data_IF_964305325597
#
_entry.id   IF_964305325597
#
_cell.length_a   1.000
_cell.length_b   1.000
_cell.length_c   1.000
_cell.angle_alpha   90.00
_cell.angle_beta   90.00
_cell.angle_gamma   90.00
#
_symmetry.space_group_name_H-M   'P 1'
#
loop_
_entity.id
_entity.type
_entity.pdbx_description
1 polymer ?
#
# COMPACT_ATOMS: atom_id res chain seq x y z
N UNK A 1 0.42 -13.85 3.45
CA UNK A 1 2.27 -13.83 3.47
C UNK A 1 3.11 -15.24 4.38
N UNK A 2 3.99 -15.85 3.36
CA UNK A 2 4.34 -16.47 4.22
C UNK A 2 5.94 -15.88 4.21
N UNK A 3 6.24 -16.12 5.61
CA UNK A 3 7.69 -15.49 6.27
C UNK A 3 8.68 -16.68 6.33
N UNK A 4 10.00 -16.38 6.19
CA UNK A 4 10.81 -16.61 6.60
C UNK A 4 11.65 -16.08 7.90
N UNK A 5 11.19 -16.31 9.60
CA UNK A 5 11.26 -15.75 10.58
C UNK A 5 12.98 -15.85 10.49
N UNK A 6 13.89 -16.90 9.97
CA UNK A 6 15.06 -17.27 10.97
C UNK A 6 15.80 -15.93 9.35
N UNK A 7 15.45 -15.63 7.97
CA UNK A 7 15.87 -15.12 7.14
C UNK A 7 16.11 -13.59 7.27
N UNK A 8 14.48 -13.29 7.42
CA UNK A 8 13.99 -11.60 7.82
C UNK A 8 13.69 -11.76 6.05
N UNK A 9 13.96 -12.94 5.41
CA UNK A 9 13.47 -12.74 4.18
C UNK A 9 11.90 -12.65 3.60
N UNK A 10 11.27 -11.65 3.22
CA UNK A 10 9.96 -11.80 3.10
C UNK A 10 9.47 -12.13 1.64
N UNK A 11 8.61 -12.95 1.07
CA UNK A 11 7.64 -12.71 0.49
C UNK A 11 5.86 -13.29 0.05
N UNK A 12 5.30 -12.82 -0.81
CA UNK A 12 3.79 -12.83 -0.90
C UNK A 12 3.13 -13.68 -1.52
N UNK A 13 2.51 -14.52 -1.09
CA UNK A 13 1.82 -15.59 -2.27
C UNK A 13 0.02 -15.14 -1.85
N UNK A 14 -0.43 -15.09 -2.80
CA UNK A 14 -2.23 -14.63 -2.96
C UNK A 14 -2.89 -16.04 -3.20
N UNK A 15 -3.71 -15.99 -2.18
CA UNK A 15 -4.76 -17.12 -1.70
C UNK A 15 -6.22 -16.67 -2.49
N UNK A 16 -6.57 -17.41 -3.53
CA UNK A 16 -7.60 -17.63 -4.16
C UNK A 16 -8.58 -18.39 -4.02
N UNK A 17 -10.35 -17.92 -3.86
CA UNK A 17 -10.70 -19.14 -4.01
C UNK A 17 -12.26 -18.73 -5.11
N UNK A 18 -12.42 -19.94 -5.43
CA UNK A 18 -13.06 -20.01 -6.66
C UNK A 18 -14.87 -20.66 -6.24
N UNK A 19 -15.04 -21.09 -4.94
CA UNK A 19 -16.38 -21.59 -4.61
C UNK A 19 -16.54 -21.16 -3.08
N UNK A 20 -16.30 -19.54 -3.43
CA UNK A 20 -17.03 -18.67 -1.77
C UNK A 20 -16.12 -18.97 -0.58
N UNK A 21 -15.64 -19.34 -0.89
CA UNK A 21 -14.08 -19.62 0.66
C UNK A 21 -14.02 -21.09 1.13
N UNK A 22 -14.85 -21.87 0.39
CA UNK A 22 -14.65 -23.04 0.74
C UNK A 22 -13.19 -24.21 0.42
N UNK A 23 -12.52 -23.68 -0.41
CA UNK A 23 -10.97 -24.06 -0.56
C UNK A 23 -10.61 -23.05 -0.96
N UNK A 24 -9.39 -23.10 -1.22
CA UNK A 24 -8.33 -21.96 -1.30
C UNK A 24 -7.07 -22.62 -2.25
N UNK A 25 -6.87 -21.60 -3.15
CA UNK A 25 -5.55 -22.10 -3.72
C UNK A 25 -4.63 -21.02 -3.78
N UNK A 26 -3.17 -21.23 -3.55
CA UNK A 26 -2.22 -20.62 -3.78
C UNK A 26 -2.12 -20.31 -4.62
N UNK A 27 -1.04 -18.79 -5.18
CA UNK A 27 -0.17 -18.64 -6.25
C UNK A 27 1.00 -19.00 -6.01
N UNK A 28 1.95 -18.61 -7.01
CA UNK A 28 3.29 -18.81 -6.81
C UNK A 28 4.30 -17.84 -5.90
N UNK A 29 5.10 -17.93 -5.33
CA UNK A 29 5.55 -16.58 -4.73
C UNK A 29 5.94 -15.82 -5.72
N UNK A 30 5.75 -14.48 -5.13
CA UNK A 30 5.79 -13.49 -5.31
C UNK A 30 7.47 -12.67 -4.54
N UNK A 31 8.21 -12.58 -5.44
CA UNK A 31 9.88 -12.31 -4.26
C UNK A 31 10.35 -11.30 -5.18
N UNK A 32 11.07 -10.18 -4.43
CA UNK A 32 11.99 -9.34 -4.60
C UNK A 32 13.57 -9.75 -3.91
N UNK A 33 14.63 -9.11 -4.88
CA UNK A 33 16.26 -9.45 -3.99
C UNK A 33 15.51 -8.92 -2.77
N UNK A 34 16.86 -9.34 -1.76
CA UNK A 34 16.91 -8.76 -1.04
C UNK A 34 17.62 -7.95 -0.47
N UNK A 35 17.48 -6.81 0.34
CA UNK A 35 18.17 -5.55 0.48
C UNK A 35 19.09 -6.21 1.67
N UNK A 36 20.60 -5.87 1.78
CA UNK A 36 21.49 -6.04 2.68
C UNK A 36 21.56 -4.93 3.59
N UNK A 37 21.38 -5.08 4.69
CA UNK A 37 21.13 -4.08 6.23
C UNK A 37 19.99 -3.28 6.61
N UNK A 38 18.89 -4.08 5.47
CA UNK A 38 17.30 -3.32 5.92
C UNK A 38 16.91 -4.03 6.73
N UNK A 39 17.45 -5.13 7.45
CA UNK A 39 16.56 -5.83 8.97
C UNK A 39 15.26 -6.97 8.13
N UNK A 40 14.41 -6.13 7.32
CA UNK A 40 13.25 -7.25 6.55
C UNK A 40 13.68 -6.72 5.35
N UNK A 41 13.19 -7.58 4.39
CA UNK A 41 13.70 -7.42 3.01
C UNK A 41 12.66 -8.16 2.42
N UNK A 42 12.40 -7.81 0.90
CA UNK A 42 11.40 -8.58 0.42
C UNK A 42 10.50 -7.95 -0.40
N UNK A 43 9.09 -8.93 -0.33
CA UNK A 43 7.95 -8.00 -1.04
C UNK A 43 6.62 -8.86 0.01
N UNK A 44 6.19 -7.94 0.98
CA UNK A 44 5.61 -8.20 2.14
C UNK A 44 4.23 -7.27 2.55
N UNK A 45 2.87 -7.66 3.20
CA UNK A 45 2.16 -6.60 3.53
C UNK A 45 0.90 -5.95 2.25
N UNK A 46 0.96 -7.18 1.39
CA UNK A 46 0.90 -6.46 0.03
C UNK A 46 -0.88 -6.66 0.04
N UNK A 47 -1.78 -5.35 -1.17
CA UNK A 47 -2.69 -5.17 -0.89
C UNK A 47 -2.99 -4.82 -2.35
N UNK A 48 -4.26 -5.31 -2.31
CA UNK A 48 -5.01 -5.61 -4.01
C UNK A 48 -6.08 -5.00 -4.13
N UNK A 49 -6.58 -4.74 -5.54
CA UNK A 49 -7.75 -4.01 -5.75
C UNK A 49 -8.45 -4.51 -7.55
N UNK A 50 -9.34 -4.42 -8.15
CA UNK A 50 -9.67 -4.84 -9.04
C UNK A 50 -9.46 -3.72 -10.07
N UNK A 51 -9.03 -3.86 -11.74
CA UNK A 51 -9.35 -2.61 -12.21
C UNK A 51 -10.09 -2.60 -13.09
N UNK A 52 -10.44 -1.41 -14.03
CA UNK A 52 -11.68 -1.00 -14.46
C UNK A 52 -11.65 -2.20 -15.35
N UNK A 53 -10.55 -2.79 -16.52
CA UNK A 53 -10.18 -3.67 -17.11
C UNK A 53 -10.51 -5.04 -16.67
N UNK A 54 -11.26 -5.62 -15.35
CA UNK A 54 -11.11 -7.07 -14.90
C UNK A 54 -9.67 -7.46 -14.25
N UNK A 55 -8.63 -6.71 -14.71
CA UNK A 55 -7.04 -7.86 -14.05
C UNK A 55 -6.83 -6.76 -12.69
N UNK A 56 -6.22 -7.62 -11.47
CA UNK A 56 -5.93 -7.19 -10.30
C UNK A 56 -4.67 -6.79 -10.15
N UNK A 57 -4.57 -5.54 -9.45
CA UNK A 57 -3.36 -4.60 -9.05
C UNK A 57 -2.75 -5.16 -8.00
N UNK A 58 -1.96 -5.67 -7.28
CA UNK A 58 -1.64 -5.35 -6.42
C UNK A 58 -0.35 -4.98 -5.89
N UNK A 59 -0.45 -4.17 -4.77
CA UNK A 59 0.21 -3.19 -3.92
C UNK A 59 1.24 -3.92 -3.21
N UNK A 60 3.08 -3.95 -3.32
CA UNK A 60 3.72 -4.43 -2.13
C UNK A 60 4.27 -3.91 -1.50
N UNK A 61 4.57 -3.61 -0.23
CA UNK A 61 5.66 -3.19 1.13
C UNK A 61 6.91 -3.79 0.47
N UNK A 62 7.81 -2.74 0.06
CA UNK A 62 9.61 -3.36 0.35
C UNK A 62 10.52 -2.68 1.13
N UNK A 63 11.74 -2.89 1.62
CA UNK A 63 12.27 -2.01 1.57
C UNK A 63 13.32 -1.72 0.93
N UNK A 64 12.71 -1.54 -0.34
CA UNK A 64 13.79 -0.73 -1.55
C UNK A 64 13.51 0.96 -1.49
N UNK A 65 13.02 1.74 -0.75
CA UNK A 65 12.84 3.34 -0.85
C UNK A 65 11.60 3.51 -1.46
N UNK A 66 10.60 2.19 -1.88
CA UNK A 66 9.39 2.43 -3.05
C UNK A 66 8.35 1.46 -2.73
N UNK A 67 7.51 1.33 -3.17
CA UNK A 67 6.80 0.45 -3.33
C UNK A 67 6.59 -0.25 -4.77
N UNK A 68 6.42 -1.37 -4.31
CA UNK A 68 6.06 -2.23 -5.51
C UNK A 68 4.66 -2.87 -6.35
N UNK A 69 4.45 -3.27 -7.07
CA UNK A 69 3.46 -3.69 -7.71
C UNK A 69 3.78 -4.91 -8.60
N UNK A 70 2.36 -5.76 -8.57
CA UNK A 70 2.36 -7.08 -9.86
C UNK A 70 1.07 -6.99 -10.03
N UNK A 71 0.42 -7.12 -11.34
CA UNK A 71 -0.53 -7.65 -12.05
C UNK A 71 -1.18 -9.19 -12.55
N UNK A 72 -2.10 -9.39 -11.84
CA UNK A 72 -2.85 -10.39 -12.71
C UNK A 72 -4.32 -10.43 -13.29
N UNK A 73 -3.91 -10.96 -14.64
CA UNK A 73 -4.80 -11.49 -15.68
C UNK A 73 -5.97 -11.99 -15.69
N UNK A 74 -5.75 -13.15 -14.66
CA UNK A 74 -6.19 -14.65 -14.72
C UNK A 74 -6.98 -14.58 -13.31
N UNK A 75 -7.31 -13.72 -12.16
CA UNK A 75 -7.82 -13.77 -11.27
C UNK A 75 -7.37 -14.54 -10.25
N UNK A 76 -6.05 -13.83 -10.01
CA UNK A 76 -5.18 -14.21 -9.04
C UNK A 76 -4.20 -15.13 -9.15
N UNK A 77 -4.34 -16.67 -10.10
CA UNK A 77 -3.64 -17.13 -10.19
C UNK A 77 -1.89 -16.92 -10.66
N UNK A 78 -2.03 -16.58 -11.39
CA UNK A 78 -0.39 -15.87 -12.09
C UNK A 78 -0.49 -13.90 -11.85
N UNK A 79 1.25 -13.84 -11.29
CA UNK A 79 1.10 -12.70 -11.21
C UNK A 79 2.57 -12.00 -11.89
N UNK A 80 2.63 -11.28 -12.66
CA UNK A 80 3.40 -10.77 -13.50
C UNK A 80 3.96 -8.98 -13.29
N UNK A 81 4.75 -8.30 -14.02
CA UNK A 81 5.20 -7.10 -13.92
C UNK A 81 5.14 -6.93 -13.04
N UNK A 82 6.26 -7.43 -11.90
CA UNK A 82 6.65 -7.24 -10.97
C UNK A 82 8.23 -6.00 -10.53
N UNK A 83 7.50 -4.78 -10.59
CA UNK A 83 8.39 -3.43 -10.70
C UNK A 83 7.74 -2.48 -9.51
N UNK A 84 8.54 -1.41 -9.43
CA UNK A 84 8.40 -0.16 -8.73
C UNK A 84 7.03 0.02 -9.19
N UNK A 85 6.37 0.91 -8.10
CA UNK A 85 5.24 1.82 -8.71
C UNK A 85 5.78 3.73 -8.32
N UNK A 86 6.76 3.56 -8.66
CA UNK A 86 7.81 4.87 -8.59
C UNK A 86 6.71 6.07 -7.80
N UNK A 87 6.64 5.43 -6.52
CA UNK A 87 6.42 6.36 -5.28
C UNK A 87 6.88 6.15 -4.32
N UNK A 88 7.36 7.04 -3.49
CA UNK A 88 8.94 6.60 -2.44
C UNK A 88 8.14 6.52 -1.54
N UNK A 89 8.58 5.78 -0.99
CA UNK A 89 8.02 4.99 0.59
C UNK A 89 8.90 4.43 1.83
N UNK A 90 8.77 4.74 2.75
CA UNK A 90 9.59 4.37 3.91
C UNK A 90 9.18 2.52 3.87
N UNK A 91 9.85 1.89 4.76
CA UNK A 91 9.35 0.35 4.77
C UNK A 91 8.11 0.31 5.37
N UNK A 92 6.88 0.73 4.82
CA UNK A 92 5.54 0.84 5.13
C UNK A 92 4.74 0.35 4.52
N UNK A 93 3.92 -0.56 4.75
CA UNK A 93 2.36 -0.71 4.12
C UNK A 93 1.81 0.40 3.10
N UNK A 94 1.78 0.22 1.50
CA UNK A 94 0.39 1.31 1.39
C UNK A 94 -0.88 0.47 0.87
N UNK A 95 -1.82 0.99 0.72
CA UNK A 95 -3.25 0.13 0.69
C UNK A 95 -3.45 0.71 -0.86
N UNK A 96 -4.57 0.42 -1.64
CA UNK A 96 -5.12 0.94 -3.38
C UNK A 96 -6.45 0.10 -3.24
N UNK A 97 -6.68 0.83 -3.49
CA UNK A 97 -8.95 0.67 -3.60
C UNK A 97 -9.11 1.42 -4.98
N UNK A 98 -10.37 0.97 -5.68
CA UNK A 98 -11.13 1.31 -6.85
C UNK A 98 -12.21 2.43 -5.50
N UNK A 99 -12.21 3.70 -6.42
CA UNK A 99 -13.52 4.53 -6.38
C UNK A 99 -14.60 4.01 -6.94
N UNK A 100 -15.49 3.83 -6.05
CA UNK A 100 -16.49 3.39 -6.45
C UNK A 100 -17.21 4.30 -7.18
N UNK A 101 -18.10 3.66 -8.88
CA UNK A 101 -18.94 4.62 -9.60
C UNK A 101 -17.71 5.15 -10.12
N UNK A 102 -16.51 5.14 -10.42
CA UNK A 102 -15.00 5.57 -11.36
C UNK A 102 -14.24 4.57 -11.73
N UNK A 103 -13.71 5.18 -12.95
CA UNK A 103 -12.65 4.08 -12.82
C UNK A 103 -11.24 4.13 -11.94
N UNK A 104 -10.96 4.97 -11.44
CA UNK A 104 -10.15 5.83 -10.56
C UNK A 104 -9.78 5.12 -9.52
N UNK A 105 -8.23 4.36 -9.37
CA UNK A 105 -7.84 4.26 -8.38
C UNK A 105 -7.48 5.32 -6.88
N UNK A 106 -7.09 4.79 -5.87
CA UNK A 106 -6.79 5.65 -4.72
C UNK A 106 -5.79 4.66 -4.13
N UNK A 107 -4.53 5.07 -3.87
CA UNK A 107 -3.36 4.61 -3.53
C UNK A 107 -3.32 5.68 -2.16
N UNK A 108 -3.26 5.30 -0.73
CA UNK A 108 -2.87 5.81 0.43
C UNK A 108 -1.23 4.62 1.38
N UNK A 109 -0.24 5.84 1.59
CA UNK A 109 0.80 5.20 1.71
C UNK A 109 1.49 6.58 2.47
N UNK A 110 2.93 5.96 3.34
CA UNK A 110 3.28 6.90 3.85
C UNK A 110 4.52 7.43 2.81
N UNK A 111 4.29 8.70 2.12
CA UNK A 111 5.19 9.53 1.25
C UNK A 111 6.29 9.88 1.97
N UNK A 112 7.43 9.33 2.34
CA UNK A 112 8.83 9.67 3.00
C UNK A 112 9.87 8.73 2.53
N UNK A 113 11.14 8.92 2.27
CA UNK A 113 12.28 8.19 2.23
C UNK A 113 13.54 8.64 2.67
N UNK A 114 14.50 7.88 3.36
CA UNK A 114 15.36 9.04 3.95
C UNK A 114 16.47 7.12 3.97
N UNK A 115 17.49 7.44 3.33
CA UNK A 115 18.26 6.10 3.51
C UNK A 115 19.12 6.01 4.69
N UNK A 116 18.82 6.79 5.45
CA UNK A 116 19.77 7.56 6.84
C UNK A 116 19.32 6.83 7.24
N UNK A 117 17.84 7.04 7.56
CA UNK A 117 17.15 6.59 9.12
C UNK A 117 16.38 5.07 9.26
N UNK A 118 16.41 4.58 10.06
CA UNK A 118 15.78 2.98 10.55
C UNK A 118 14.38 3.09 9.54
N UNK A 119 14.23 1.58 9.34
CA UNK A 119 13.27 1.39 8.39
C UNK A 119 12.82 2.39 7.20
N UNK A 120 14.38 2.71 6.65
CA UNK A 120 14.01 3.68 5.43
C UNK A 120 13.63 5.08 5.55
N UNK A 121 13.14 5.84 6.68
CA UNK A 121 12.74 6.64 6.68
C UNK A 121 11.85 6.91 7.59
N UNK A 122 10.72 7.67 8.52
CA UNK A 122 9.73 7.70 9.22
C UNK A 122 8.51 7.66 8.62
N UNK A 123 7.27 7.25 9.04
CA UNK A 123 6.43 7.26 8.65
C UNK A 123 5.44 8.28 8.47
N UNK A 124 5.72 9.39 7.81
CA UNK A 124 5.30 10.41 8.06
C UNK A 124 5.75 11.35 6.48
N UNK A 125 4.82 12.39 5.51
CA UNK A 125 3.64 12.66 6.11
C UNK A 125 2.99 11.09 5.80
N UNK A 126 1.24 10.48 6.07
CA UNK A 126 0.57 9.89 5.61
C UNK A 126 -0.06 10.86 4.47
N UNK A 127 -0.68 10.14 3.25
CA UNK A 127 -0.48 10.72 1.63
C UNK A 127 -1.93 9.89 1.51
N UNK A 128 -2.08 10.32 0.28
CA UNK A 128 -3.08 9.74 -0.79
C UNK A 128 -2.84 10.53 -2.57
N UNK A 129 -3.30 9.68 -3.24
CA UNK A 129 -3.05 9.74 -4.36
C UNK A 129 -4.24 8.98 -5.43
N UNK A 130 -4.61 9.54 -6.42
CA UNK A 130 -5.34 9.27 -7.56
C UNK A 130 -4.80 8.41 -8.66
N UNK A 131 -5.43 7.58 -8.94
CA UNK A 131 -4.47 7.30 -10.63
C UNK A 131 -5.69 7.06 -11.72
N UNK A 132 -5.89 7.78 -12.60
CA UNK A 132 -6.78 7.36 -13.69
C UNK A 132 -6.33 6.64 -14.62
N UNK A 133 -4.95 5.86 -14.70
CA UNK A 133 -4.67 4.49 -16.07
C UNK A 133 -4.26 3.37 -15.18
N UNK A 134 -5.49 2.99 -14.76
CA UNK A 134 -5.57 1.56 -13.57
C UNK A 134 -4.22 1.67 -13.17
N UNK A 135 -3.67 2.50 -11.99
CA UNK A 135 -2.09 2.67 -11.03
C UNK A 135 -1.23 2.12 -11.75
N UNK A 136 -1.19 2.62 -13.19
CA UNK A 136 0.15 2.48 -13.92
C UNK A 136 0.62 4.14 -13.63
N UNK A 137 0.33 5.07 -13.36
CA UNK A 137 0.46 6.18 -12.72
C UNK A 137 0.10 6.79 -11.35
N UNK A 138 0.81 7.70 -10.31
CA UNK A 138 0.65 8.28 -9.52
C UNK A 138 1.03 9.99 -9.34
N UNK A 139 0.28 10.75 -10.35
CA UNK A 139 0.92 11.88 -10.74
C UNK A 139 0.89 12.94 -9.21
N UNK A 140 2.00 13.64 -9.21
CA UNK A 140 2.20 14.75 -7.94
C UNK A 140 0.88 15.42 -7.91
N UNK A 141 -0.12 15.98 -8.44
CA UNK A 141 -1.12 16.73 -9.01
C UNK A 141 -2.30 16.21 -7.88
N UNK A 142 -2.56 14.77 -7.89
CA UNK A 142 -3.45 14.04 -7.63
C UNK A 142 -3.15 13.52 -6.21
N UNK A 143 -1.92 13.95 -5.25
CA UNK A 143 -1.48 13.56 -4.32
C UNK A 143 -1.89 14.91 -3.20
N UNK A 144 -2.09 14.13 -2.08
CA UNK A 144 -3.09 15.05 -1.18
C UNK A 144 -2.35 14.30 0.58
N UNK A 145 -2.24 15.22 1.03
CA UNK A 145 -1.52 15.01 2.56
C UNK A 145 -2.90 14.58 3.36
N UNK A 146 -3.27 13.48 3.97
CA UNK A 146 -3.65 13.40 4.71
C UNK A 146 -3.72 13.15 6.51
N UNK A 147 -1.98 13.68 6.78
CA UNK A 147 -1.67 13.49 7.89
C UNK A 147 -0.23 14.12 7.79
N UNK A 148 0.17 14.88 8.55
CA UNK A 148 1.56 15.35 8.67
C UNK A 148 2.11 16.38 10.02
N UNK A 149 1.24 15.71 10.78
CA UNK A 149 2.16 16.72 12.25
C UNK A 149 3.54 15.32 12.58
N UNK A 150 4.68 17.08 12.87
CA UNK A 150 6.12 16.44 13.12
C UNK A 150 5.71 15.48 14.40
N UNK A 151 5.10 15.50 15.44
CA UNK A 151 5.23 14.59 16.60
C UNK A 151 4.82 13.43 16.31
N UNK A 152 3.90 12.93 15.28
CA UNK A 152 3.32 11.75 15.17
C UNK A 152 4.07 10.91 14.36
N UNK A 153 3.59 9.41 13.94
CA UNK A 153 4.09 8.53 12.99
C UNK A 153 2.65 8.39 12.60
N UNK A 154 2.33 8.00 11.07
CA UNK A 154 1.06 7.09 10.78
C UNK A 154 1.12 5.52 10.08
N UNK A 155 0.43 4.69 10.75
CA UNK A 155 0.84 3.55 9.87
C UNK A 155 -0.65 2.52 9.82
N UNK A 156 -0.68 1.75 8.92
CA UNK A 156 -1.68 0.90 9.10
C UNK A 156 -2.56 1.23 8.36
N UNK A 157 -2.70 1.85 7.17
CA UNK A 157 -4.10 2.61 6.57
C UNK A 157 -4.29 1.74 6.12
N UNK A 158 -6.07 1.80 6.53
CA UNK A 158 -7.23 1.11 5.65
C UNK A 158 -8.31 1.60 5.35
N UNK A 159 -9.28 2.06 4.14
CA UNK A 159 -10.52 2.49 3.65
C UNK A 159 -11.49 1.84 3.47
N UNK A 160 -12.69 2.57 4.19
CA UNK A 160 -13.82 2.19 2.96
C UNK A 160 -14.64 3.56 2.48
N UNK A 161 -15.32 3.03 1.61
CA UNK A 161 -16.08 4.36 1.09
C UNK A 161 -17.61 4.07 1.74
N UNK A 162 -18.08 5.39 1.99
CA UNK A 162 -19.53 5.58 2.76
C UNK A 162 -20.24 6.72 2.13
N UNK A 163 -20.95 6.34 1.49
CA UNK A 163 -21.75 7.75 0.39
C UNK A 163 -20.82 8.10 -0.52
N UNK A 164 -20.39 9.16 -0.06
CA UNK A 164 -19.50 10.48 -1.01
C UNK A 164 -18.38 10.35 -0.29
N UNK A 165 -18.23 9.50 0.49
CA UNK A 165 -16.60 9.78 1.65
C UNK A 165 -15.96 8.62 1.33
N UNK A 166 -14.59 8.89 1.45
CA UNK A 166 -13.77 7.75 1.74
C UNK A 166 -12.99 7.78 3.15
N UNK A 167 -13.61 7.02 4.25
CA UNK A 167 -13.00 7.24 5.62
C UNK A 167 -12.04 6.26 5.96
N UNK A 168 -11.04 6.87 6.46
CA UNK A 168 -9.44 6.41 6.31
C UNK A 168 -9.20 6.41 8.08
N UNK A 169 -8.72 4.68 8.28
CA UNK A 169 -8.50 4.47 9.42
C UNK A 169 -7.15 4.26 9.59
N UNK A 170 -6.45 4.54 10.99
CA UNK A 170 -4.63 4.22 10.64
C UNK A 170 -3.93 4.61 12.21
N UNK A 171 -2.94 3.91 12.40
CA UNK A 171 -2.69 3.98 14.03
C UNK A 171 -1.57 5.34 13.88
N UNK A 172 -1.54 5.83 15.04
CA UNK A 172 -0.71 7.05 15.48
C UNK A 172 -0.16 6.77 16.65
N UNK A 173 1.12 7.12 16.23
CA UNK A 173 2.44 7.18 17.40
C UNK A 173 2.85 8.10 17.54
N UNK A 174 3.82 8.24 19.00
CA UNK A 174 4.64 9.70 19.04
C UNK A 174 6.21 9.11 17.92
N UNK A 175 6.58 10.10 17.26
CA UNK A 175 7.50 9.87 16.69
C UNK A 175 8.76 9.99 17.81
N UNK A 176 8.45 9.66 19.30
CA UNK A 176 10.00 9.92 20.42
C UNK A 176 9.67 8.20 20.74
N UNK A 177 8.85 7.60 20.53
CA UNK A 177 8.30 6.22 20.54
C UNK A 177 7.19 5.56 19.61
N UNK A 178 7.83 5.74 17.96
CA UNK A 178 6.78 4.90 17.28
C UNK A 178 6.38 3.79 17.41
N UNK A 179 7.17 2.82 18.14
CA UNK A 179 6.60 1.21 18.63
C UNK A 179 5.60 1.05 19.63
N UNK A 180 5.49 2.24 20.55
CA UNK A 180 4.67 2.50 21.69
C UNK A 180 3.51 2.61 21.47
N UNK A 181 3.20 3.33 22.47
CA UNK A 181 1.33 3.23 22.40
C UNK A 181 0.92 4.19 21.21
N UNK A 182 -0.26 3.48 20.86
CA UNK A 182 -1.08 3.83 19.98
C UNK A 182 -2.17 4.60 19.96
N UNK A 183 -2.51 5.47 19.29
CA UNK A 183 -4.08 5.69 19.36
C UNK A 183 -4.44 5.42 17.44
N UNK A 184 -6.00 4.68 17.39
CA UNK A 184 -6.61 4.72 16.20
C UNK A 184 -6.87 5.98 15.88
N UNK A 185 -7.21 6.93 14.42
CA UNK A 185 -7.31 7.87 14.23
C UNK A 185 -8.10 7.52 12.88
N UNK A 186 -9.51 8.48 12.68
CA UNK A 186 -10.45 8.29 11.52
C UNK A 186 -10.11 9.75 10.92
N UNK A 187 -9.48 9.75 9.54
CA UNK A 187 -10.64 11.04 8.69
C UNK A 187 -11.27 10.62 7.40
N UNK A 188 -12.10 11.69 7.12
CA UNK A 188 -12.79 11.46 6.08
C UNK A 188 -12.67 12.26 5.19
N UNK A 189 -12.76 12.00 3.83
CA UNK A 189 -12.72 13.08 2.74
C UNK A 189 -13.53 12.66 1.86
N UNK A 190 -14.04 13.80 1.21
CA UNK A 190 -14.98 13.94 0.28
C UNK A 190 -14.59 13.23 -1.43
N UNK A 191 -15.04 11.83 -1.51
CA UNK A 191 -14.53 11.34 -2.69
C UNK A 191 -14.14 12.09 -4.19
N UNK A 192 -15.51 13.31 -3.98
CA UNK A 192 -15.17 14.77 -5.33
C UNK A 192 -13.56 15.23 -4.83
N UNK A 193 -13.23 15.59 -3.72
CA UNK A 193 -11.97 16.39 -3.61
C UNK A 193 -10.71 15.58 -4.08
N UNK A 194 -10.89 14.34 -4.12
CA UNK A 194 -9.87 13.26 -4.67
C UNK A 194 -10.16 13.15 -5.98
N UNK A 195 -10.98 13.47 -6.50
CA UNK A 195 -11.14 12.91 -8.22
C UNK A 195 -10.94 14.83 -8.84
N UNK A 196 -10.98 15.74 -8.25
CA UNK A 196 -11.18 16.75 -9.03
C UNK A 196 -9.28 17.27 -9.03
N UNK A 197 -9.24 17.36 -10.21
CA UNK A 197 -7.86 17.74 -9.80
C UNK A 197 -7.47 19.40 -9.97
N UNK A 198 -7.28 19.93 -8.90
CA UNK A 198 -6.60 21.71 -9.81
C UNK A 198 -5.79 22.04 -10.07
#
# INVERSE_FOLDING_TARGET
ITQDWHSHYLYTRVARSDDHGKSWALSAPIRLPRVEGSGESGAWEGDMTERPDGSVLLVLRTAMGTLFRAESHDSGETWQRLRSLEVVSPVAPGIVRRIPGTDHLLLIWNWHYDASEPMAGIRRPLACATSTDGGDSWPLPSRRIVEDDPDYTYAYPSCTFINEEVWITYYVSSTRDPFGARSLKLTRLPIQALIEQK
#
